data_IF_051114738325
#
_entry.id   IF_051114738325
#
_cell.length_a   1.000
_cell.length_b   1.000
_cell.length_c   1.000
_cell.angle_alpha   90.00
_cell.angle_beta   90.00
_cell.angle_gamma   90.00
#
_symmetry.space_group_name_H-M   'P 1'
#
loop_
_entity.id
_entity.type
_entity.pdbx_description
1 polymer ?
#
# COMPACT_ATOMS: atom_id res chain seq x y z
N UNK A 1 11.29 3.84 -13.07
CA UNK A 1 11.62 2.50 -13.42
C UNK A 1 11.26 1.42 -12.19
N UNK A 2 9.86 0.77 -11.82
CA UNK A 2 9.60 0.28 -10.22
C UNK A 2 11.07 -0.62 -10.21
N UNK A 3 11.27 -0.90 -8.96
CA UNK A 3 12.26 -1.61 -8.39
C UNK A 3 12.16 -3.07 -9.09
N UNK A 4 13.33 -4.05 -8.88
CA UNK A 4 13.41 -5.11 -9.63
C UNK A 4 12.94 -6.06 -8.54
N UNK A 5 12.37 -7.36 -9.16
CA UNK A 5 11.59 -8.56 -8.14
C UNK A 5 13.81 -9.01 -8.50
N UNK A 6 13.32 -10.24 -6.82
CA UNK A 6 15.00 -10.96 -7.09
C UNK A 6 14.22 -12.25 -6.59
N UNK A 7 15.30 -13.17 -7.00
CA UNK A 7 14.78 -14.68 -6.79
C UNK A 7 13.57 -15.55 -7.02
N UNK A 8 12.58 -14.85 -7.63
CA UNK A 8 11.26 -15.22 -8.63
C UNK A 8 11.68 -14.42 -9.82
N UNK A 9 10.51 -15.47 -11.07
CA UNK A 9 10.98 -14.27 -12.45
C UNK A 9 9.66 -14.37 -12.71
N UNK A 10 8.53 -12.91 -12.32
CA UNK A 10 7.45 -12.24 -12.54
C UNK A 10 6.77 -12.93 -13.99
N UNK A 11 5.59 -13.11 -14.11
CA UNK A 11 4.80 -13.16 -15.33
C UNK A 11 4.97 -12.19 -16.18
N UNK A 12 5.47 -11.67 -17.13
CA UNK A 12 4.90 -10.33 -18.08
C UNK A 12 3.58 -10.31 -17.95
N UNK A 13 3.20 -9.38 -18.16
CA UNK A 13 1.81 -8.97 -18.64
C UNK A 13 1.69 -9.14 -19.67
N UNK A 14 2.02 -9.00 -20.44
CA UNK A 14 1.65 -9.05 -22.21
C UNK A 14 1.64 -11.05 -22.19
N UNK A 15 2.01 -11.52 -20.92
CA UNK A 15 2.06 -13.29 -21.42
C UNK A 15 1.24 -13.68 -20.25
N UNK A 16 0.36 -12.84 -19.64
CA UNK A 16 -0.10 -13.80 -17.85
C UNK A 16 -1.73 -13.77 -18.82
N UNK A 17 -1.52 -15.04 -18.13
CA UNK A 17 -3.13 -15.46 -19.09
C UNK A 17 -4.27 -16.07 -17.20
N UNK A 18 -5.08 -16.75 -17.19
CA UNK A 18 -5.99 -16.66 -16.28
C UNK A 18 -6.25 -16.18 -15.36
N UNK A 19 -6.12 -16.63 -13.94
CA UNK A 19 -6.23 -15.94 -12.63
C UNK A 19 -4.71 -14.74 -12.81
N UNK A 20 -3.86 -14.81 -13.23
CA UNK A 20 -2.99 -13.71 -13.30
C UNK A 20 -3.13 -12.46 -14.04
N UNK A 21 -3.67 -12.40 -15.38
CA UNK A 21 -4.54 -12.30 -15.91
C UNK A 21 -5.40 -11.45 -15.69
N UNK A 22 -6.42 -11.71 -14.65
CA UNK A 22 -7.34 -11.16 -13.99
C UNK A 22 -6.86 -10.19 -12.95
N UNK A 23 -6.09 -10.67 -12.30
CA UNK A 23 -5.65 -9.77 -10.89
C UNK A 23 -4.68 -8.75 -11.50
N UNK A 24 -3.88 -8.76 -12.47
CA UNK A 24 -3.37 -7.58 -13.07
C UNK A 24 -4.24 -6.90 -13.49
N UNK A 25 -5.17 -7.29 -14.11
CA UNK A 25 -6.18 -6.37 -14.75
C UNK A 25 -7.08 -5.61 -13.13
N UNK A 26 -7.42 -6.18 -12.46
CA UNK A 26 -8.06 -5.44 -11.41
C UNK A 26 -6.81 -4.48 -10.81
N UNK A 27 -5.89 -4.94 -10.78
CA UNK A 27 -4.51 -3.91 -10.13
C UNK A 27 -5.01 -2.97 -10.78
N UNK A 28 -3.99 -3.03 -11.98
CA UNK A 28 -4.09 -1.86 -12.95
C UNK A 28 -5.21 -0.65 -12.77
N UNK A 29 -6.41 -1.34 -12.78
CA UNK A 29 -7.79 -0.43 -12.72
C UNK A 29 -7.52 0.50 -10.97
N UNK A 30 -7.66 -0.52 -10.19
CA UNK A 30 -7.86 -0.26 -9.36
C UNK A 30 -6.45 0.49 -8.59
N UNK A 31 -5.24 0.10 -8.68
CA UNK A 31 -4.05 1.26 -8.91
C UNK A 31 -3.37 2.05 -9.27
N UNK A 32 -3.87 1.98 -10.39
CA UNK A 32 -3.11 2.87 -11.95
C UNK A 32 -1.81 1.65 -12.23
N UNK A 33 -1.10 1.38 -11.29
CA UNK A 33 0.53 0.88 -11.30
C UNK A 33 0.50 -0.61 -11.07
N UNK A 34 1.00 -1.52 -11.83
CA UNK A 34 1.45 -3.04 -11.66
C UNK A 34 2.95 -2.86 -10.73
N UNK A 35 3.00 -3.21 -9.68
CA UNK A 35 4.54 -3.00 -9.38
C UNK A 35 4.92 -4.43 -8.54
N UNK A 36 5.96 -4.38 -7.80
CA UNK A 36 6.56 -5.70 -7.34
C UNK A 36 5.64 -6.72 -5.95
N UNK A 37 5.17 -5.48 -5.36
CA UNK A 37 4.31 -5.45 -4.88
C UNK A 37 2.90 -6.44 -4.63
N UNK A 38 2.68 -6.66 -5.80
CA UNK A 38 1.64 -7.73 -6.75
C UNK A 38 2.48 -8.68 -7.04
N UNK A 39 3.37 -8.41 -8.43
CA UNK A 39 3.51 -9.20 -9.18
C UNK A 39 5.02 -10.36 -9.31
N UNK A 40 5.14 -9.91 -7.88
CA UNK A 40 6.53 -11.06 -7.37
C UNK A 40 5.23 -12.45 -6.90
N UNK A 41 4.16 -12.40 -6.94
CA UNK A 41 3.55 -13.88 -5.96
C UNK A 41 3.14 -13.97 -7.50
N UNK A 42 3.47 -13.64 -9.04
CA UNK A 42 2.29 -13.93 -10.03
C UNK A 42 2.82 -15.82 -10.52
N UNK A 43 4.79 -15.79 -10.40
CA UNK A 43 4.78 -17.52 -10.54
C UNK A 43 4.06 -18.05 -9.45
N UNK A 44 3.11 -17.82 -8.68
CA UNK A 44 2.04 -18.69 -7.60
C UNK A 44 1.03 -18.80 -7.60
N UNK A 45 -0.21 -18.38 -8.55
CA UNK A 45 -1.13 -18.04 -8.88
C UNK A 45 -2.46 -18.43 -7.57
N UNK A 46 -1.67 -19.42 -6.96
CA UNK A 46 -2.98 -20.36 -5.40
C UNK A 46 -2.36 -18.68 -4.74
N UNK A 47 -1.22 -18.08 -4.77
CA UNK A 47 -0.75 -17.34 -3.67
C UNK A 47 -1.73 -15.66 -3.65
N UNK A 48 -1.21 -15.28 -5.24
CA UNK A 48 -1.34 -14.11 -5.78
C UNK A 48 -3.06 -13.54 -5.49
N UNK A 49 -3.74 -14.53 -5.98
CA UNK A 49 -4.93 -14.26 -5.91
C UNK A 49 -5.58 -13.75 -4.35
N UNK A 50 -5.50 -14.71 -3.62
CA UNK A 50 -5.55 -14.11 -2.28
C UNK A 50 -4.96 -13.22 -1.45
N UNK A 51 -3.38 -12.97 -2.34
CA UNK A 51 -2.70 -12.17 -1.71
C UNK A 51 -3.51 -10.54 -1.95
N UNK A 52 -4.17 -10.45 -3.35
CA UNK A 52 -5.24 -9.29 -4.11
C UNK A 52 -6.24 -9.28 -3.25
N UNK A 53 -6.89 -10.33 -2.94
CA UNK A 53 -7.88 -10.26 -2.48
C UNK A 53 -8.18 -9.48 -0.89
N UNK A 54 -6.54 -10.07 -0.12
CA UNK A 54 -6.66 -9.42 0.87
C UNK A 54 -6.08 -7.87 0.59
N UNK A 55 -5.51 -7.59 0.40
CA UNK A 55 -4.95 -6.22 0.44
C UNK A 55 -6.44 -5.43 -0.16
N UNK A 56 -7.33 -5.83 -1.29
CA UNK A 56 -8.04 -5.35 -1.93
C UNK A 56 -9.41 -5.16 -0.92
N UNK A 57 -9.52 -5.73 -0.35
CA UNK A 57 -10.96 -5.91 0.63
C UNK A 57 -10.30 -5.59 2.08
N UNK A 58 -9.30 -5.17 2.18
CA UNK A 58 -8.76 -4.66 3.67
C UNK A 58 -8.29 -3.00 3.50
N UNK A 59 -7.84 -2.66 1.95
CA UNK A 59 -7.14 -1.38 1.85
C UNK A 59 -8.01 -0.61 1.11
N UNK A 60 -8.65 -1.17 -0.25
CA UNK A 60 -9.16 -0.38 -1.24
C UNK A 60 -10.80 -0.23 -1.16
N UNK A 61 -11.33 -1.71 -0.60
CA UNK A 61 -12.91 -1.18 -0.38
C UNK A 61 -13.26 -0.15 0.93
N UNK A 62 -14.23 0.76 0.93
CA UNK A 62 -14.51 1.64 1.85
C UNK A 62 -14.58 3.11 1.48
N UNK A 63 -15.01 3.93 1.83
CA UNK A 63 -15.26 5.02 1.40
C UNK A 63 -14.09 5.90 1.29
N UNK A 64 -13.90 7.10 0.91
CA UNK A 64 -12.77 7.86 1.08
C UNK A 64 -12.21 8.06 2.62
N UNK A 65 -12.84 8.82 3.32
CA UNK A 65 -12.07 8.65 4.95
C UNK A 65 -11.33 7.27 5.43
N UNK A 66 -12.41 5.95 5.03
CA UNK A 66 -11.76 5.16 5.93
C UNK A 66 -10.78 4.47 4.88
N UNK A 67 -11.02 4.25 3.75
CA UNK A 67 -9.26 4.52 2.64
C UNK A 67 -8.24 5.20 3.26
N UNK A 68 -8.28 6.54 3.94
CA UNK A 68 -7.55 7.68 4.47
C UNK A 68 -7.16 6.79 5.74
N UNK A 69 -7.74 6.29 5.98
CA UNK A 69 -7.37 5.34 7.70
C UNK A 69 -6.39 4.40 7.55
N UNK A 70 -6.93 3.86 7.29
CA UNK A 70 -6.37 2.22 6.43
C UNK A 70 -5.45 2.87 5.88
N UNK A 71 -4.94 3.93 5.13
CA UNK A 71 -3.49 4.27 4.74
C UNK A 71 -2.55 5.11 5.41
N UNK A 72 -3.49 5.33 6.62
CA UNK A 72 -2.55 5.74 8.17
C UNK A 72 -1.81 4.28 8.63
N UNK A 73 -2.59 3.22 8.73
CA UNK A 73 -2.14 2.12 9.16
C UNK A 73 -1.44 1.24 8.37
N UNK A 74 -1.59 1.07 7.36
CA UNK A 74 -0.55 0.77 5.54
C UNK A 74 0.90 1.29 6.49
N UNK A 75 1.11 2.74 6.46
CA UNK A 75 2.10 3.51 6.58
C UNK A 75 2.90 3.34 7.72
N UNK A 76 1.94 3.29 9.08
CA UNK A 76 3.13 3.31 9.79
C UNK A 76 3.97 1.61 9.73
N UNK A 77 2.85 0.66 9.48
CA UNK A 77 3.38 -0.60 9.47
C UNK A 77 4.54 -0.69 8.54
N UNK A 78 4.79 0.10 7.30
CA UNK A 78 5.52 0.13 6.68
C UNK A 78 7.24 0.90 7.02
N UNK A 79 6.58 2.01 7.53
CA UNK A 79 7.50 2.68 8.11
C UNK A 79 8.50 1.76 9.22
N UNK A 80 7.35 1.36 10.45
CA UNK A 80 8.21 0.36 11.23
C UNK A 80 9.36 -1.05 10.96
N UNK A 81 8.34 -1.24 9.89
CA UNK A 81 9.40 -2.36 9.01
C UNK A 81 10.17 -2.19 8.00
N UNK A 82 10.83 -1.12 8.05
CA UNK A 82 11.64 -0.25 7.50
C UNK A 82 11.45 -0.81 5.63
N UNK A 83 10.07 -0.66 5.26
CA UNK A 83 10.17 -0.94 4.12
C UNK A 83 10.09 0.12 3.12
N UNK A 84 10.67 0.55 1.96
CA UNK A 84 11.14 1.85 1.77
C UNK A 84 10.26 1.98 0.45
N UNK A 85 10.01 0.85 -0.03
CA UNK A 85 9.17 0.66 -1.04
C UNK A 85 7.08 1.01 -0.69
N UNK A 86 6.90 0.58 0.33
CA UNK A 86 5.58 0.57 1.25
C UNK A 86 5.81 2.15 1.66
N UNK A 87 6.76 2.45 2.12
CA UNK A 87 6.52 3.75 2.59
C UNK A 87 6.43 4.60 1.61
N UNK A 88 6.92 4.78 0.74
CA UNK A 88 6.85 6.11 -0.42
C UNK A 88 5.54 5.54 -1.32
N UNK A 89 5.05 4.56 -1.80
CA UNK A 89 4.00 4.01 -1.89
C UNK A 89 2.83 5.09 -1.08
N UNK A 90 2.77 4.40 0.35
CA UNK A 90 1.57 4.78 0.92
C UNK A 90 1.67 6.43 1.13
N UNK A 91 2.77 6.88 1.44
CA UNK A 91 2.97 8.69 1.67
C UNK A 91 2.32 8.87 0.30
N UNK A 92 2.77 8.41 -0.87
CA UNK A 92 2.16 9.44 -1.72
C UNK A 92 0.84 9.34 -2.03
N UNK A 93 0.28 8.45 -1.63
CA UNK A 93 -1.01 8.36 -1.46
C UNK A 93 -2.00 8.95 -0.77
N UNK A 94 -1.50 9.11 0.28
CA UNK A 94 -1.66 10.52 1.49
C UNK A 94 -1.85 11.34 0.47
N UNK A 95 -0.31 11.68 0.31
CA UNK A 95 -0.43 12.91 -0.84
C UNK A 95 -1.44 12.93 -1.91
N UNK A 96 -1.78 12.31 -2.81
CA UNK A 96 -2.77 12.27 -3.52
C UNK A 96 -4.09 11.99 -2.98
N UNK A 97 -4.30 12.03 -1.36
CA UNK A 97 -5.76 12.02 -0.79
C UNK A 97 -5.94 13.29 -0.50
N UNK A 98 -4.70 14.28 -0.57
CA UNK A 98 -4.56 15.71 0.17
C UNK A 98 -4.59 15.92 1.34
N UNK A 99 -3.68 14.88 1.92
CA UNK A 99 -2.81 14.99 3.17
C UNK A 99 -1.64 14.91 3.46
N UNK A 100 -0.89 15.92 2.55
CA UNK A 100 0.61 16.00 2.89
C UNK A 100 0.88 16.07 4.16
N UNK A 101 0.95 16.88 5.06
CA UNK A 101 1.31 16.76 6.21
C UNK A 101 1.00 15.20 7.13
N UNK A 102 0.35 14.70 6.94
CA UNK A 102 0.15 13.63 7.77
C UNK A 102 0.99 12.77 6.93
N UNK A 103 1.43 12.97 5.76
CA UNK A 103 1.97 11.62 5.01
C UNK A 103 2.99 11.88 5.34
N UNK A 104 3.73 13.26 5.19
CA UNK A 104 5.05 13.21 6.10
C UNK A 104 5.21 13.27 7.46
N UNK A 105 4.20 13.66 8.25
CA UNK A 105 4.32 13.21 9.53
C UNK A 105 4.81 11.68 9.27
N UNK A 106 3.65 10.64 8.80
CA UNK A 106 4.05 9.19 9.57
C UNK A 106 5.40 9.08 8.78
N UNK A 107 5.84 9.17 7.66
CA UNK A 107 7.17 8.68 6.99
C UNK A 107 8.07 9.35 8.34
N UNK A 108 8.38 10.60 8.72
CA UNK A 108 8.98 10.54 10.02
C UNK A 108 8.94 9.89 10.79
N UNK A 109 7.88 9.14 11.37
CA UNK A 109 7.47 8.26 12.95
C UNK A 109 7.06 9.16 13.30
N UNK A 110 6.07 10.28 13.48
CA UNK A 110 5.25 11.34 14.11
C UNK A 110 4.19 11.64 13.51
N UNK A 111 3.01 10.56 14.27
CA UNK A 111 1.64 11.31 13.55
C UNK A 111 1.44 12.47 13.81
N UNK A 112 0.33 13.21 13.60
CA UNK A 112 -0.18 14.46 13.85
C UNK A 112 -1.17 13.76 14.68
N UNK A 113 -1.37 14.73 15.82
CA UNK A 113 -2.66 14.85 17.05
C UNK A 113 -3.47 14.31 16.61
N UNK A 114 -4.61 14.11 15.48
CA UNK A 114 -5.48 13.62 15.41
C UNK A 114 -5.44 12.19 14.76
N UNK A 115 -4.27 11.96 14.46
CA UNK A 115 -4.15 10.19 13.76
C UNK A 115 -3.61 9.54 15.61
N UNK A 116 -3.07 10.26 16.19
CA UNK A 116 -1.85 9.52 16.93
C UNK A 116 -2.65 8.39 17.50
N UNK A 117 -3.39 8.42 18.19
CA UNK A 117 -4.10 6.72 18.48
C UNK A 117 -4.08 5.86 17.48
N UNK A 118 -4.88 6.39 16.38
CA UNK A 118 -4.80 5.23 15.08
C UNK A 118 -3.01 4.84 14.71
N UNK A 119 -2.17 5.67 14.57
CA UNK A 119 -0.79 5.70 14.36
C UNK A 119 -0.03 4.78 15.39
N UNK A 120 -0.30 4.75 17.12
CA UNK A 120 0.30 3.90 17.89
C UNK A 120 -0.52 2.49 18.06
N UNK A 121 -1.53 2.07 17.75
CA UNK A 121 -2.30 1.29 17.18
C UNK A 121 -1.56 0.20 16.45
N UNK A 122 -1.54 0.94 15.20
CA UNK A 122 -1.13 0.60 13.95
C UNK A 122 0.70 -0.02 14.50
N UNK A 123 1.18 1.12 15.14
CA UNK A 123 2.56 0.34 15.45
C UNK A 123 2.45 -0.83 16.48
N UNK A 124 2.00 -1.13 17.11
CA UNK A 124 1.61 -2.47 18.20
C UNK A 124 0.04 -2.92 17.80
N UNK A 125 -0.11 -3.47 16.53
CA UNK A 125 -1.46 -3.93 16.08
C UNK A 125 -2.23 -5.34 17.46
N UNK A 126 -3.66 -4.74 17.70
CA UNK A 126 -4.05 -5.97 18.98
C UNK A 126 -5.58 -5.69 18.18
N UNK A 127 -6.56 -6.41 18.77
CA UNK A 127 -7.72 -6.69 18.53
C UNK A 127 -8.66 -5.79 18.88
N UNK A 128 -8.90 -4.65 19.76
CA UNK A 128 -9.05 -3.54 20.18
C UNK A 128 -8.35 -2.20 19.76
N UNK A 129 -8.93 -1.27 19.39
CA UNK A 129 -7.90 -0.17 18.82
C UNK A 129 -9.27 1.28 18.46
N UNK A 130 -9.09 2.21 18.31
CA UNK A 130 -9.41 3.87 17.99
C UNK A 130 -10.41 4.15 17.32
N UNK A 131 -10.86 2.41 16.63
CA UNK A 131 -12.24 2.38 15.86
C UNK A 131 -13.85 1.89 16.36
N UNK A 132 -14.70 1.79 15.60
CA UNK A 132 -15.77 1.09 16.53
C UNK A 132 -15.55 -0.54 16.11
N UNK A 133 -15.81 -1.45 16.74
CA UNK A 133 -15.80 -2.74 16.69
C UNK A 133 -16.37 -3.75 15.60
N UNK A 134 -17.44 -3.42 14.72
CA UNK A 134 -17.57 -3.49 13.63
C UNK A 134 -16.73 -3.51 12.51
N UNK A 135 -15.79 -1.82 12.76
CA UNK A 135 -14.40 -1.99 11.71
C UNK A 135 -13.49 -2.77 12.16
N UNK A 136 -13.30 -3.03 12.60
CA UNK A 136 -11.72 -3.92 13.63
C UNK A 136 -11.41 -5.37 12.27
N UNK A 137 -12.27 -5.65 11.77
CA UNK A 137 -11.86 -6.73 10.77
C UNK A 137 -11.33 -6.08 9.18
N UNK A 138 -11.65 -4.57 8.96
CA UNK A 138 -11.30 -3.68 7.82
C UNK A 138 -9.58 -3.34 8.16
N UNK A 139 -9.30 -2.46 9.88
CA UNK A 139 -8.45 -2.28 10.52
C UNK A 139 -6.56 -3.31 10.50
N UNK A 140 -7.50 -4.38 10.97
CA UNK A 140 -6.57 -5.35 11.24
C UNK A 140 -6.19 -6.41 10.13
N UNK A 141 -7.45 -6.16 9.20
CA UNK A 141 -6.98 -6.77 7.47
C UNK A 141 -5.84 -6.58 6.93
N UNK A 142 -5.81 -4.82 7.13
CA UNK A 142 -4.96 -3.98 6.40
C UNK A 142 -3.42 -3.80 7.61
N UNK A 143 -3.66 -4.25 8.69
CA UNK A 143 -2.40 -4.05 9.38
C UNK A 143 -1.82 -5.49 8.73
N UNK A 144 -2.57 -6.62 8.86
CA UNK A 144 -1.44 -8.04 8.13
C UNK A 144 -1.58 -8.03 6.80
N UNK A 145 -1.66 -7.67 6.02
CA UNK A 145 -1.65 -7.65 4.92
C UNK A 145 -0.54 -6.90 4.53
N UNK A 146 -0.06 -5.66 5.29
CA UNK A 146 0.96 -4.65 5.23
C UNK A 146 1.85 -5.89 5.59
N UNK A 147 2.11 -6.28 7.11
CA UNK A 147 2.91 -7.42 7.66
C UNK A 147 3.36 -8.17 6.68
N UNK A 148 2.62 -9.01 6.08
CA UNK A 148 3.29 -10.09 4.47
C UNK A 148 3.67 -9.20 3.78
N UNK A 149 3.37 -8.23 3.18
CA UNK A 149 3.88 -7.29 2.03
C UNK A 149 5.31 -6.66 2.25
N UNK A 150 5.27 -6.16 3.32
CA UNK A 150 6.77 -5.60 3.68
C UNK A 150 7.69 -6.12 3.82
N UNK A 151 7.27 -7.68 4.51
CA UNK A 151 8.06 -8.89 4.72
C UNK A 151 9.02 -9.03 3.97
N UNK A 152 8.17 -9.52 2.79
CA UNK A 152 8.38 -10.46 1.36
C UNK A 152 8.76 -9.20 0.46
N UNK A 153 8.46 -7.87 0.28
CA UNK A 153 8.96 -6.98 -0.97
C UNK A 153 10.29 -6.90 -0.04
N UNK A 154 10.80 -6.58 1.08
CA UNK A 154 12.11 -6.67 1.38
C UNK A 154 13.15 -7.94 1.12
N UNK A 155 12.47 -8.82 0.90
CA UNK A 155 13.49 -9.82 0.68
C UNK A 155 13.27 -10.38 -1.67
N UNK A 156 12.50 -10.47 -1.80
CA UNK A 156 11.53 -10.50 -2.79
C UNK A 156 11.68 -9.26 -4.63
N UNK A 157 12.54 -8.05 -3.46
CA UNK A 157 12.73 -7.06 -4.18
C UNK A 157 13.72 -6.36 -3.96
N UNK A 158 13.97 -5.10 -4.60
CA UNK A 158 14.20 -4.13 -4.25
C UNK A 158 14.17 -3.21 -3.67
N UNK A 159 14.26 -3.04 -2.17
CA UNK A 159 13.87 -2.35 -1.07
C UNK A 159 13.94 -0.79 -1.29
N UNK A 160 13.75 -0.62 -2.43
CA UNK A 160 13.85 0.81 -3.31
C UNK A 160 12.34 2.10 -2.83
N UNK A 161 12.32 3.21 -3.19
CA UNK A 161 11.01 3.81 -3.51
C UNK A 161 10.32 2.79 -4.87
N UNK A 162 9.21 2.90 -5.15
CA UNK A 162 8.35 2.63 -6.34
C UNK A 162 9.01 3.37 -7.42
N UNK A 163 9.37 4.87 -7.36
CA UNK A 163 10.00 5.69 -8.59
C UNK A 163 11.05 6.48 -8.18
N UNK A 164 12.11 6.68 -8.70
CA UNK A 164 13.25 8.03 -8.10
C UNK A 164 12.56 8.90 -7.66
N UNK A 165 11.50 9.65 -7.77
CA UNK A 165 10.82 11.18 -8.37
C UNK A 165 10.40 11.02 -6.97
N UNK A 166 9.82 9.85 -6.63
CA UNK A 166 9.14 9.70 -4.61
C UNK A 166 9.93 9.62 -3.65
N UNK A 167 11.50 10.14 -4.30
CA UNK A 167 12.43 9.94 -3.34
C UNK A 167 12.35 11.25 -2.08
N UNK A 168 11.75 12.59 -2.94
CA UNK A 168 12.13 13.74 -2.23
C UNK A 168 10.18 13.81 -2.20
N UNK A 169 10.42 15.18 -1.03
CA UNK A 169 8.68 15.72 -0.58
C UNK A 169 8.70 16.26 -1.75
N UNK A 170 9.40 17.07 -2.53
CA UNK A 170 8.67 17.72 -3.98
C UNK A 170 7.78 16.96 -4.81
N UNK A 171 8.90 15.56 -5.27
CA UNK A 171 8.46 14.88 -6.01
C UNK A 171 7.33 13.72 -5.52
N UNK A 172 7.42 13.47 -4.69
CA UNK A 172 5.70 13.23 -3.47
C UNK A 172 4.35 13.50 -3.94
N UNK A 173 4.75 15.01 -3.66
CA UNK A 173 3.83 16.20 -4.42
C UNK A 173 3.34 16.55 -6.04
N UNK A 174 4.26 15.89 -6.53
CA UNK A 174 4.02 16.09 -7.72
C UNK A 174 3.96 14.33 -8.60
N UNK A 175 4.49 13.47 -7.99
CA UNK A 175 3.89 12.19 -8.35
C UNK A 175 2.54 12.20 -8.01
N UNK A 176 1.89 12.54 -6.59
CA UNK A 176 0.61 12.00 -5.89
C UNK A 176 -0.52 12.65 -7.51
N UNK A 177 -0.16 13.76 -8.01
CA UNK A 177 -1.11 14.63 -9.15
C UNK A 177 -1.44 13.24 -10.09
N UNK A 178 -0.28 12.03 -10.63
CA UNK A 178 -0.76 11.43 -11.28
C UNK A 178 -1.54 10.11 -10.77
N UNK A 179 -0.79 10.12 -9.19
CA UNK A 179 -1.90 8.89 -8.47
C UNK A 179 -3.05 9.32 -8.34
N UNK A 180 -3.65 10.49 -8.17
CA UNK A 180 -5.14 10.99 -7.95
C UNK A 180 -5.72 11.11 -9.11
N UNK A 181 -5.16 10.92 -10.54
CA UNK A 181 -5.25 10.90 -11.94
C UNK A 181 -6.03 9.45 -12.15
N UNK A 182 -4.91 8.77 -11.70
CA UNK A 182 -5.43 7.50 -11.93
C UNK A 182 -6.47 6.44 -10.81
N UNK A 183 -6.47 6.72 -9.75
CA UNK A 183 -7.14 6.71 -8.69
C UNK A 183 -8.63 7.17 -8.24
N UNK A 184 -9.28 8.20 -9.27
CA UNK A 184 -9.91 9.49 -8.81
C UNK A 184 -11.20 8.81 -7.98
N UNK A 185 -11.67 7.78 -8.71
CA UNK A 185 -12.93 7.33 -8.56
C UNK A 185 -12.73 6.34 -7.35
N UNK A 186 -11.34 6.63 -6.42
CA UNK A 186 -11.54 5.68 -4.70
C UNK A 186 -11.34 6.83 -4.25
N UNK A 187 -11.13 7.95 -4.16
CA UNK A 187 -10.70 8.95 -3.36
C UNK A 187 -11.68 10.28 -3.51
N UNK A 188 -12.56 10.17 -3.76
CA UNK A 188 -14.05 10.50 -3.79
C UNK A 188 -15.24 10.72 -3.34
#
# INVERSE_FOLDING_TARGET
MSPAVRHVVPVDPKHAEGVVAEVYRQVKSELGVLGPALTMFSPAPELLAPVWSLLRESLLVGGPEERKAKEVVATVVAVRNGCRFCTDAHVTMLHAAGEPELAEGLRAGVAPPEWAALADWAADPSVDGPFAPEAAPRFIGTALVFELLTRLLKVLAENEAPSPVLTTRLGRSVGSRIVRQLVAAELE
#
